data_IF_443817456236
#
_entry.id   IF_443817456236
#
_cell.length_a   1.000
_cell.length_b   1.000
_cell.length_c   1.000
_cell.angle_alpha   90.00
_cell.angle_beta   90.00
_cell.angle_gamma   90.00
#
_symmetry.space_group_name_H-M   'P 1'
#
loop_
_entity.id
_entity.type
_entity.pdbx_description
1 polymer ?
#
# COMPACT_ATOMS: atom_id res chain seq x y z
N UNK A 1 12.21 -28.95 -1.55
CA UNK A 1 12.12 -27.64 -2.24
C UNK A 1 13.00 -27.05 -1.71
N UNK A 2 14.21 -26.98 -2.31
CA UNK A 2 15.40 -25.86 -2.23
C UNK A 2 15.65 -25.26 -3.65
N UNK A 3 15.22 -23.76 -3.50
CA UNK A 3 14.68 -22.41 -4.62
C UNK A 3 14.61 -21.25 -3.62
N UNK A 4 15.51 -20.00 -4.02
CA UNK A 4 15.11 -19.03 -3.42
C UNK A 4 13.47 -18.85 -3.68
N UNK A 5 12.77 -18.40 -3.60
CA UNK A 5 11.77 -18.08 -3.72
C UNK A 5 11.68 -16.30 -4.16
N UNK A 6 11.73 -15.64 -5.43
CA UNK A 6 12.10 -14.38 -5.52
C UNK A 6 10.37 -13.79 -5.46
N UNK A 7 10.40 -12.57 -4.88
CA UNK A 7 9.35 -12.43 -4.54
C UNK A 7 9.10 -10.42 -4.87
N UNK A 8 7.95 -10.11 -4.74
CA UNK A 8 7.71 -8.58 -4.70
C UNK A 8 6.65 -8.34 -4.08
N UNK A 9 6.56 -7.14 -3.23
CA UNK A 9 5.67 -6.84 -1.91
C UNK A 9 5.18 -5.57 -2.56
N UNK A 10 3.92 -5.15 -2.65
CA UNK A 10 3.29 -3.74 -2.43
C UNK A 10 2.41 -3.55 -1.80
N UNK A 11 2.75 -1.91 -1.18
CA UNK A 11 2.23 -1.44 -0.16
C UNK A 11 1.59 -0.40 -0.80
N UNK A 12 0.28 -0.79 -0.77
CA UNK A 12 -0.86 0.50 -1.62
C UNK A 12 -1.04 1.40 -0.48
N UNK A 13 -0.75 2.70 -0.78
CA UNK A 13 -1.46 4.13 0.46
C UNK A 13 -2.45 4.71 -0.50
N UNK A 14 -2.51 5.96 -0.09
CA UNK A 14 -3.28 6.79 -1.01
C UNK A 14 -3.31 6.63 -1.96
N UNK A 15 -5.03 6.62 -2.76
CA UNK A 15 -5.22 7.07 -3.96
C UNK A 15 -6.56 7.72 -4.10
N UNK A 16 -6.46 8.48 -5.61
CA UNK A 16 -7.74 9.40 -5.81
C UNK A 16 -8.19 10.05 -7.26
N UNK A 17 -9.26 9.63 -7.75
CA UNK A 17 -9.58 10.32 -8.79
C UNK A 17 -9.44 11.64 -9.08
N UNK A 18 -8.93 12.18 -10.14
CA UNK A 18 -8.96 13.41 -10.24
C UNK A 18 -9.37 14.08 -11.13
N UNK A 19 -10.49 14.93 -11.14
CA UNK A 19 -11.55 15.08 -12.22
C UNK A 19 -10.80 15.99 -12.74
N UNK A 20 -10.75 16.12 -14.10
CA UNK A 20 -10.51 17.59 -15.22
C UNK A 20 -11.30 18.63 -14.94
N UNK A 21 -12.34 18.99 -14.13
CA UNK A 21 -12.96 19.83 -13.82
C UNK A 21 -12.45 20.70 -12.90
N UNK A 22 -11.67 20.11 -12.40
CA UNK A 22 -11.03 21.06 -11.32
C UNK A 22 -9.94 21.99 -12.01
N UNK A 23 -9.27 21.48 -13.16
CA UNK A 23 -8.69 22.82 -14.18
C UNK A 23 -9.47 23.29 -14.62
N UNK A 24 -9.19 25.58 -14.74
CA UNK A 24 -9.67 25.88 -15.18
C UNK A 24 -9.82 26.27 -17.31
N UNK A 25 -8.61 25.72 -17.20
CA UNK A 25 -8.41 25.51 -18.51
C UNK A 25 -9.21 24.50 -19.30
N UNK A 26 -9.62 23.14 -18.71
CA UNK A 26 -10.71 22.75 -19.45
C UNK A 26 -11.61 23.30 -20.63
N UNK A 27 -12.34 24.33 -19.93
CA UNK A 27 -13.41 25.28 -20.77
C UNK A 27 -12.30 25.91 -22.16
N UNK A 28 -11.19 26.37 -22.09
CA UNK A 28 -10.47 27.40 -22.79
C UNK A 28 -9.99 26.16 -23.88
N UNK A 29 -9.13 24.71 -23.62
CA UNK A 29 -8.53 24.09 -24.32
C UNK A 29 -8.76 22.77 -24.80
N UNK A 30 -9.67 22.43 -23.95
CA UNK A 30 -10.05 21.16 -24.08
C UNK A 30 -9.12 19.89 -23.64
N UNK A 31 -8.10 20.17 -23.52
CA UNK A 31 -6.53 19.30 -23.60
C UNK A 31 -6.43 19.17 -21.92
N UNK A 32 -7.69 18.66 -21.60
CA UNK A 32 -7.45 17.72 -19.92
C UNK A 32 -7.74 16.84 -20.10
N UNK A 33 -7.34 15.78 -19.38
CA UNK A 33 -7.95 14.14 -19.43
C UNK A 33 -8.04 13.86 -17.96
N UNK A 34 -8.91 12.74 -17.51
CA UNK A 34 -9.03 12.31 -16.33
C UNK A 34 -8.02 11.63 -15.97
N UNK A 35 -7.47 11.58 -14.75
CA UNK A 35 -6.51 10.37 -14.22
C UNK A 35 -6.80 10.14 -12.84
N UNK A 36 -6.21 9.22 -11.85
CA UNK A 36 -5.78 8.88 -10.79
C UNK A 36 -3.97 9.13 -10.47
N UNK A 37 -4.43 9.55 -9.39
CA UNK A 37 -3.48 10.21 -8.43
C UNK A 37 -2.99 8.96 -7.45
N UNK A 38 -1.66 8.38 -7.03
CA UNK A 38 -1.47 7.19 -6.06
C UNK A 38 -0.69 7.27 -5.61
N UNK A 39 -0.29 6.71 -4.45
CA UNK A 39 0.86 6.37 -3.86
C UNK A 39 1.21 4.84 -3.37
N UNK A 40 2.41 4.08 -4.11
CA UNK A 40 2.29 3.03 -3.69
C UNK A 40 4.16 2.81 -3.42
N UNK A 41 4.41 2.08 -2.89
CA UNK A 41 5.79 1.35 -2.37
C UNK A 41 6.06 -0.19 -2.62
N UNK A 42 7.15 -0.14 -3.27
CA UNK A 42 7.64 -1.66 -4.22
C UNK A 42 8.90 -2.08 -3.34
N UNK A 43 8.97 -3.77 -2.67
CA UNK A 43 9.68 -4.36 -2.14
C UNK A 43 10.32 -5.45 -2.86
N UNK A 44 11.39 -5.99 -3.80
CA UNK A 44 11.76 -6.86 -4.15
C UNK A 44 12.79 -7.87 -3.24
N UNK A 45 12.55 -9.60 -2.88
CA UNK A 45 13.47 -9.73 -2.65
C UNK A 45 13.18 -11.26 -2.48
N UNK A 46 13.31 -11.99 -1.33
CA UNK A 46 13.59 -13.17 -1.52
C UNK A 46 12.46 -14.20 -0.14
N UNK A 47 11.60 -14.51 -0.33
CA UNK A 47 10.65 -15.39 0.83
C UNK A 47 11.60 -16.35 1.28
N UNK A 48 11.53 -16.21 2.87
CA UNK A 48 11.69 -17.22 4.06
C UNK A 48 10.82 -17.80 4.68
N UNK A 49 10.20 -19.34 4.62
CA UNK A 49 9.46 -19.73 5.33
C UNK A 49 10.41 -19.28 6.80
N UNK A 50 9.37 -18.53 8.37
CA UNK A 50 9.62 -18.54 8.96
C UNK A 50 9.04 -20.30 10.08
N UNK A 51 10.08 -20.44 10.84
CA UNK A 51 9.84 -21.58 11.97
C UNK A 51 8.68 -21.35 12.68
N UNK A 52 7.63 -22.71 12.74
CA UNK A 52 7.15 -22.27 13.68
C UNK A 52 6.71 -21.86 15.22
N UNK A 53 7.92 -22.10 15.80
CA UNK A 53 8.58 -21.50 16.81
C UNK A 53 8.83 -20.55 17.42
N UNK A 54 9.19 -19.50 16.07
CA UNK A 54 9.24 -18.25 15.88
C UNK A 54 7.99 -16.91 16.00
N UNK A 55 6.95 -17.95 15.48
CA UNK A 55 5.62 -17.30 14.87
C UNK A 55 5.19 -16.19 15.99
N UNK A 56 4.86 -16.61 17.34
CA UNK A 56 4.15 -15.90 18.09
C UNK A 56 4.85 -14.88 18.05
N UNK A 57 6.77 -14.74 18.37
CA UNK A 57 7.49 -13.37 18.89
C UNK A 57 7.72 -12.80 17.82
N UNK A 58 7.22 -13.12 16.43
CA UNK A 58 6.92 -12.12 14.83
C UNK A 58 5.81 -11.32 15.24
N UNK A 59 4.53 -12.38 15.84
CA UNK A 59 3.01 -11.56 15.92
C UNK A 59 2.83 -10.21 16.81
N UNK A 60 3.43 -10.87 17.88
CA UNK A 60 3.50 -9.65 19.16
C UNK A 60 3.36 -8.21 18.94
N UNK A 61 4.59 -7.44 18.50
CA UNK A 61 4.58 -6.37 18.04
C UNK A 61 3.89 -5.76 16.64
N UNK A 62 3.44 -6.72 16.30
CA UNK A 62 2.32 -6.21 14.76
C UNK A 62 0.88 -5.93 15.51
N UNK A 63 0.40 -6.78 16.22
CA UNK A 63 -0.94 -7.07 16.91
C UNK A 63 -0.78 -5.47 17.87
N UNK A 64 -0.28 -4.89 18.97
CA UNK A 64 -0.35 -3.77 19.77
C UNK A 64 -0.55 -2.49 18.00
N UNK A 65 0.46 -2.47 17.07
CA UNK A 65 0.34 -1.37 15.75
C UNK A 65 -0.53 -1.38 15.94
N UNK A 66 -1.37 -2.44 15.14
CA UNK A 66 -2.95 -2.37 14.70
C UNK A 66 -4.22 -2.66 14.99
N UNK A 67 -4.12 -2.79 16.58
CA UNK A 67 -4.80 -2.24 17.80
C UNK A 67 -5.06 -0.80 17.98
N UNK A 68 -3.87 -0.34 18.20
CA UNK A 68 -3.30 1.15 18.28
C UNK A 68 -4.25 2.38 17.27
N UNK A 69 -4.00 1.45 15.60
CA UNK A 69 -4.41 2.58 14.68
C UNK A 69 -5.90 2.31 14.09
N UNK A 70 -6.62 1.27 14.94
CA UNK A 70 -7.82 1.23 14.92
C UNK A 70 -8.51 2.25 15.92
N UNK A 71 -7.64 2.39 17.42
CA UNK A 71 -8.88 3.36 17.88
C UNK A 71 -8.26 4.89 17.57
N UNK A 72 -7.23 4.96 17.05
CA UNK A 72 -6.98 6.37 16.65
C UNK A 72 -7.82 6.94 14.92
N UNK A 73 -8.42 5.82 14.72
CA UNK A 73 -9.72 5.82 13.58
C UNK A 73 -10.63 5.84 13.94
N UNK A 74 -11.24 5.59 14.93
CA UNK A 74 -12.74 5.33 15.68
C UNK A 74 -13.99 5.57 14.93
N UNK A 75 -14.73 4.97 14.08
CA UNK A 75 -16.02 4.76 13.30
C UNK A 75 -16.66 6.31 14.19
#
# INVERSE_FOLDING_TARGET
MQGSLHCRLVFQAADGYVSPSIYAEKPKSGKVVPTWNYVAAQFFGTLKKVPDQNLLALLEPGFDQFELARDLTGG
#
